data_IF_805281224989
#
_entry.id   IF_805281224989
#
_cell.length_a   1.000
_cell.length_b   1.000
_cell.length_c   1.000
_cell.angle_alpha   90.00
_cell.angle_beta   90.00
_cell.angle_gamma   90.00
#
_symmetry.space_group_name_H-M   'P 1'
#
loop_
_entity.id
_entity.type
_entity.pdbx_description
1 polymer ?
#
# COMPACT_ATOMS: atom_id res chain seq x y z
N UNK A 1 -9.80 4.73 -27.25
CA UNK A 1 -9.03 4.78 -26.76
C UNK A 1 -8.84 3.65 -26.02
N UNK A 2 -7.00 3.51 -25.76
CA UNK A 2 -6.81 2.26 -24.62
C UNK A 2 -7.36 2.63 -23.31
N UNK A 3 -7.94 1.34 -22.91
CA UNK A 3 -8.36 1.41 -21.54
C UNK A 3 -6.96 1.43 -20.35
N UNK A 4 -6.94 1.96 -19.25
CA UNK A 4 -6.04 2.24 -18.43
C UNK A 4 -6.29 1.52 -17.34
N UNK A 5 -4.81 1.00 -16.54
CA UNK A 5 -4.64 0.25 -14.80
C UNK A 5 -5.18 1.30 -14.21
N UNK A 6 -5.90 1.80 -13.54
CA UNK A 6 -6.43 2.43 -11.98
C UNK A 6 -5.73 2.09 -10.89
N UNK A 7 -4.62 2.80 -10.85
CA UNK A 7 -4.48 2.90 -8.85
C UNK A 7 -5.29 3.81 -7.72
N UNK A 8 -5.76 3.36 -7.30
CA UNK A 8 -6.29 4.29 -5.90
C UNK A 8 -5.72 3.96 -4.81
N UNK A 9 -5.43 5.63 -4.65
CA UNK A 9 -5.17 5.45 -3.10
C UNK A 9 -5.47 6.85 -1.71
N UNK A 10 -5.52 6.58 -0.43
CA UNK A 10 -5.85 7.93 -0.22
C UNK A 10 -4.86 9.12 -0.37
N UNK A 11 -3.72 8.73 -0.10
CA UNK A 11 -2.75 9.82 -0.67
C UNK A 11 -1.40 9.68 -1.79
N UNK A 12 -0.14 9.49 -1.39
CA UNK A 12 0.80 9.26 -1.87
C UNK A 12 1.55 7.50 -1.38
N UNK A 13 0.81 7.15 -0.83
CA UNK A 13 1.57 5.68 -0.65
C UNK A 13 1.62 4.50 -1.51
N UNK A 14 0.19 4.94 -2.38
CA UNK A 14 -0.06 3.95 -3.52
C UNK A 14 0.78 3.97 -4.80
N UNK A 15 1.69 5.34 -4.95
CA UNK A 15 2.68 5.52 -5.67
C UNK A 15 3.95 4.76 -5.58
N UNK A 16 3.98 3.91 -4.05
CA UNK A 16 5.15 2.78 -4.34
C UNK A 16 4.87 1.52 -5.33
N UNK A 17 3.16 1.51 -5.06
CA UNK A 17 2.59 0.00 -5.72
C UNK A 17 2.36 0.42 -7.38
N UNK A 18 2.13 1.43 -7.75
CA UNK A 18 2.43 1.99 -9.30
C UNK A 18 3.54 2.03 -9.77
N UNK A 19 4.51 2.47 -8.97
CA UNK A 19 6.10 2.16 -9.52
C UNK A 19 6.23 1.20 -9.76
N UNK A 20 5.78 -0.14 -8.89
CA UNK A 20 6.05 -1.97 -8.96
C UNK A 20 5.81 -2.19 -10.15
N UNK A 21 4.25 -1.74 -10.53
CA UNK A 21 3.56 -1.96 -11.88
C UNK A 21 4.27 -1.65 -13.12
N UNK A 22 4.48 -0.14 -12.95
CA UNK A 22 4.94 0.45 -14.41
C UNK A 22 6.57 -0.34 -14.83
N UNK A 23 7.48 -0.76 -13.58
CA UNK A 23 8.31 -1.69 -14.01
C UNK A 23 7.92 -3.44 -14.63
N UNK A 24 7.33 -4.02 -14.02
CA UNK A 24 6.75 -5.20 -14.42
C UNK A 24 5.86 -4.78 -16.21
N UNK A 25 5.61 -3.84 -16.04
CA UNK A 25 4.40 -4.23 -17.02
C UNK A 25 4.61 -2.83 -18.13
N UNK A 26 5.83 -2.32 -18.47
CA UNK A 26 6.33 -0.73 -18.92
C UNK A 26 5.32 -0.39 -19.87
N UNK A 27 4.88 -1.33 -20.67
CA UNK A 27 4.05 -0.59 -22.12
C UNK A 27 2.46 -0.51 -21.76
N UNK A 28 1.34 -0.82 -20.54
CA UNK A 28 1.00 -0.45 -19.92
C UNK A 28 0.11 0.85 -19.61
N UNK A 29 -1.00 1.51 -19.70
CA UNK A 29 -1.66 2.56 -19.45
C UNK A 29 -1.91 3.14 -18.20
N UNK A 30 -1.25 3.44 -17.43
CA UNK A 30 -1.87 4.02 -15.82
C UNK A 30 -2.62 4.81 -15.49
N UNK A 31 -3.48 5.19 -14.41
CA UNK A 31 -4.21 6.42 -13.82
C UNK A 31 -4.02 6.09 -12.62
N UNK A 32 -3.50 6.98 -11.27
CA UNK A 32 -3.27 7.25 -10.70
C UNK A 32 -4.42 8.10 -10.00
N UNK A 33 -4.83 7.80 -8.86
CA UNK A 33 -6.06 8.74 -8.17
C UNK A 33 -5.87 8.38 -6.99
N UNK A 34 -5.57 9.42 -6.53
CA UNK A 34 -5.20 9.77 -5.21
C UNK A 34 -6.15 10.53 -4.30
N UNK A 35 -6.58 10.54 -2.95
CA UNK A 35 -8.26 10.97 -2.24
C UNK A 35 -7.13 11.97 -1.45
N UNK A 36 -6.45 12.56 -1.55
CA UNK A 36 -6.02 13.91 -0.74
C UNK A 36 -6.43 14.34 0.27
N UNK A 37 -7.62 15.10 -0.79
CA UNK A 37 -8.74 16.21 0.78
C UNK A 37 -9.21 15.30 1.81
N UNK A 38 -9.59 13.85 1.61
CA UNK A 38 -9.76 13.07 2.53
C UNK A 38 -8.85 12.05 3.18
N UNK A 39 -7.56 12.28 3.07
CA UNK A 39 -6.04 11.72 3.74
C UNK A 39 -6.20 12.14 5.33
N UNK A 40 -5.48 11.76 6.09
CA UNK A 40 -5.66 10.15 6.13
C UNK A 40 -6.71 9.12 6.30
N UNK A 41 -7.06 8.40 6.02
CA UNK A 41 -8.34 7.10 5.89
C UNK A 41 -8.08 6.48 7.58
N UNK A 42 -6.89 6.22 7.76
CA UNK A 42 -6.62 5.30 8.83
C UNK A 42 -6.98 6.12 10.11
N UNK A 43 -7.40 7.57 9.95
CA UNK A 43 -7.99 8.26 11.10
C UNK A 43 -9.60 8.46 11.56
N UNK A 44 -10.28 7.81 10.19
CA UNK A 44 -11.53 7.89 9.90
C UNK A 44 -12.73 6.60 10.41
N UNK A 45 -13.58 6.69 10.61
CA UNK A 45 -14.29 5.43 11.00
C UNK A 45 -14.35 4.71 9.62
N UNK A 46 -14.85 3.58 9.39
CA UNK A 46 -15.02 2.51 8.26
C UNK A 46 -16.16 3.05 7.47
N UNK A 47 -17.10 3.49 8.07
CA UNK A 47 -18.34 4.10 7.39
C UNK A 47 -18.03 5.25 6.40
N UNK A 48 -17.57 5.98 7.12
CA UNK A 48 -16.87 7.60 6.55
C UNK A 48 -15.77 7.02 5.44
N UNK A 49 -14.65 5.93 5.51
CA UNK A 49 -13.73 5.55 4.41
C UNK A 49 -14.97 4.66 3.68
N UNK A 50 -16.07 3.82 3.51
CA UNK A 50 -16.58 3.31 2.80
C UNK A 50 -17.30 4.36 2.22
N UNK A 51 -18.49 5.47 2.27
CA UNK A 51 -18.73 6.35 1.37
C UNK A 51 -17.82 7.21 0.81
N UNK A 52 -17.02 7.77 1.51
CA UNK A 52 -15.82 8.52 0.45
C UNK A 52 -15.56 7.58 -0.48
N UNK A 53 -14.69 6.18 -0.47
CA UNK A 53 -14.32 5.15 -1.89
C UNK A 53 -15.26 5.46 -2.65
N UNK A 54 -16.37 4.62 -2.44
CA UNK A 54 -17.62 4.54 -3.22
C UNK A 54 -18.17 5.65 -4.06
N UNK A 55 -17.54 7.32 -3.11
CA UNK A 55 -18.34 8.15 -3.74
C UNK A 55 -17.06 8.33 -5.31
N UNK A 56 -15.90 8.66 -4.66
CA UNK A 56 -14.55 8.41 -5.78
C UNK A 56 -14.71 7.50 -7.01
N UNK A 57 -15.26 6.23 -6.60
CA UNK A 57 -15.57 4.99 -7.43
C UNK A 57 -17.07 5.41 -8.67
N UNK A 58 -17.68 5.89 -7.91
CA UNK A 58 -19.23 6.49 -8.79
C UNK A 58 -18.72 7.86 -9.70
N UNK A 59 -17.78 8.39 -9.92
CA UNK A 59 -16.96 9.22 -10.58
C UNK A 59 -16.15 8.46 -11.96
N UNK A 60 -15.63 7.34 -11.58
CA UNK A 60 -14.94 6.96 -12.94
C UNK A 60 -15.72 6.08 -14.12
N UNK A 61 -15.26 6.40 -14.83
CA UNK A 61 -16.13 5.70 -16.95
C UNK A 61 -15.83 4.51 -16.54
N UNK A 62 -15.53 3.40 -16.16
CA UNK A 62 -15.95 1.72 -16.92
C UNK A 62 -15.43 1.88 -17.74
N UNK A 63 -15.90 1.70 -18.81
CA UNK A 63 -15.28 2.09 -20.16
C UNK A 63 -14.01 2.04 -20.72
N UNK A 64 -13.01 3.14 -19.58
CA UNK A 64 -11.93 3.59 -19.68
C UNK A 64 -10.94 2.41 -18.54
N UNK A 65 -11.47 1.74 -17.64
CA UNK A 65 -10.81 0.90 -16.86
C UNK A 65 -10.64 -0.40 -16.99
N UNK A 66 -9.29 -0.61 -17.26
CA UNK A 66 -8.83 -2.29 -17.75
C UNK A 66 -8.71 -3.04 -16.57
N UNK A 67 -8.51 -2.58 -15.81
CA UNK A 67 -8.33 -2.98 -13.94
C UNK A 67 -7.95 -1.90 -12.92
N UNK A 68 -8.45 -2.85 -11.90
CA UNK A 68 -8.55 -1.38 -10.82
C UNK A 68 -7.53 -1.99 -9.70
N UNK A 69 -6.31 -1.50 -8.68
CA UNK A 69 -6.02 -1.24 -7.98
C UNK A 69 -6.10 -0.42 -7.11
N UNK A 70 -6.59 -0.87 -5.72
CA UNK A 70 -7.17 -0.32 -4.60
C UNK A 70 -6.28 -0.78 -3.65
N UNK A 71 -4.60 0.13 -3.94
CA UNK A 71 -3.55 0.10 -3.23
C UNK A 71 -3.49 0.64 -1.83
N UNK A 72 -4.40 1.72 -1.32
CA UNK A 72 -4.84 1.70 0.07
C UNK A 72 -5.25 0.54 0.65
N UNK A 73 -4.19 0.09 1.70
CA UNK A 73 -4.59 -1.16 2.88
C UNK A 73 -5.70 -0.80 3.44
N UNK A 74 -5.81 0.49 3.98
CA UNK A 74 -6.68 0.81 5.14
C UNK A 74 -8.46 0.51 4.15
N UNK A 75 -8.58 1.06 2.91
CA UNK A 75 -9.61 1.53 1.72
C UNK A 75 -9.95 -0.10 1.55
N UNK A 76 -9.02 -1.25 1.51
CA UNK A 76 -8.97 -2.16 0.79
C UNK A 76 -9.82 -2.93 1.71
N UNK A 77 -9.34 -3.22 3.19
CA UNK A 77 -10.13 -3.67 4.30
C UNK A 77 -11.50 -3.48 4.41
N UNK A 78 -11.80 -2.38 3.96
CA UNK A 78 -13.31 -1.79 4.39
C UNK A 78 -14.05 -2.34 3.20
N UNK A 79 -13.78 -1.63 1.70
CA UNK A 79 -14.51 -1.67 0.87
C UNK A 79 -14.23 -2.71 -0.30
N UNK A 80 -13.46 -3.38 -0.26
CA UNK A 80 -13.22 -4.78 -1.47
C UNK A 80 -14.10 -5.26 -2.13
N UNK A 81 -14.86 -5.91 -1.03
CA UNK A 81 -15.88 -6.23 -1.31
C UNK A 81 -17.14 -5.34 -1.99
N UNK A 82 -17.50 -4.78 -1.60
CA UNK A 82 -18.53 -4.33 -2.47
C UNK A 82 -18.16 -3.67 -3.23
N UNK A 83 -16.56 -3.13 -3.88
CA UNK A 83 -16.27 -2.80 -5.27
C UNK A 83 -16.52 -3.92 -5.97
N UNK A 84 -16.08 -5.05 -5.95
CA UNK A 84 -16.33 -6.00 -6.42
C UNK A 84 -17.87 -6.92 -6.82
N UNK A 85 -18.34 -6.54 -5.63
CA UNK A 85 -20.15 -6.53 -6.21
C UNK A 85 -20.51 -5.25 -7.13
N UNK A 86 -20.00 -4.13 -7.30
CA UNK A 86 -20.53 -2.85 -8.37
C UNK A 86 -20.08 -3.45 -9.65
N UNK A 87 -18.71 -3.41 -9.82
CA UNK A 87 -17.89 -3.06 -10.98
C UNK A 87 -17.51 -4.42 -11.69
N UNK A 88 -17.67 -4.62 -12.97
CA UNK A 88 -17.60 -6.11 -14.04
C UNK A 88 -15.60 -5.90 -14.08
N UNK A 89 -14.99 -5.08 -13.91
CA UNK A 89 -13.61 -5.08 -14.25
C UNK A 89 -12.64 -5.64 -12.95
N UNK A 90 -11.81 -6.01 -13.55
CA UNK A 90 -10.60 -7.08 -12.42
C UNK A 90 -10.83 -5.84 -11.79
N UNK A 91 -10.99 -5.91 -10.25
CA UNK A 91 -10.36 -5.29 -8.41
C UNK A 91 -9.35 -5.90 -7.43
N UNK A 92 -8.33 -5.72 -8.04
CA UNK A 92 -7.66 -6.22 -6.57
C UNK A 92 -7.20 -4.82 -5.85
N UNK A 93 -6.92 -5.72 -4.52
CA UNK A 93 -7.16 -5.08 -3.21
C UNK A 93 -5.45 -5.38 -2.86
N UNK A 94 -5.25 -4.27 -1.91
CA UNK A 94 -3.61 -4.52 -1.23
C UNK A 94 -4.12 -4.82 0.28
N UNK A 95 -3.67 -6.20 0.63
CA UNK A 95 -3.54 -6.52 1.63
C UNK A 95 -2.21 -6.96 2.51
N UNK A 96 -2.21 -6.70 3.97
CA UNK A 96 -0.63 -6.52 4.58
C UNK A 96 -0.40 -8.69 3.90
N UNK A 97 0.89 -8.47 4.04
CA UNK A 97 1.56 -9.47 3.61
C UNK A 97 1.82 -10.59 4.79
N UNK A 98 0.72 -10.93 5.62
CA UNK A 98 1.16 -11.90 6.67
C UNK A 98 1.19 -13.02 6.51
N UNK A 99 0.76 -13.85 5.19
CA UNK A 99 1.91 -15.03 5.00
C UNK A 99 3.14 -15.24 4.75
N UNK A 100 3.70 -14.15 3.50
CA UNK A 100 5.15 -14.12 3.46
C UNK A 100 5.96 -14.26 4.66
N UNK A 101 5.30 -13.01 5.27
CA UNK A 101 5.74 -12.70 6.75
C UNK A 101 5.99 -14.43 8.02
N UNK A 102 5.13 -14.81 7.87
CA UNK A 102 5.04 -16.45 8.58
C UNK A 102 5.86 -16.98 8.00
N UNK A 103 6.39 -17.80 6.55
CA UNK A 103 6.98 -18.00 6.38
C UNK A 103 9.08 -17.42 6.62
N UNK A 104 8.91 -16.16 6.11
CA UNK A 104 10.16 -15.52 6.59
C UNK A 104 10.80 -15.35 8.05
N UNK A 105 9.83 -15.40 8.67
CA UNK A 105 10.42 -15.27 10.47
C UNK A 105 10.20 -16.89 11.08
N UNK A 106 9.82 -17.93 10.18
CA UNK A 106 10.25 -18.98 10.48
C UNK A 106 10.38 -19.59 12.24
N UNK A 107 8.79 -19.25 12.56
CA UNK A 107 8.43 -19.48 13.68
C UNK A 107 8.85 -18.52 15.09
N UNK A 108 9.76 -17.35 14.30
CA UNK A 108 10.14 -16.24 15.36
C UNK A 108 8.69 -15.18 15.32
N UNK A 109 8.42 -14.57 16.21
CA UNK A 109 7.48 -12.96 16.27
C UNK A 109 7.44 -12.44 14.92
N UNK A 110 6.35 -11.84 14.54
CA UNK A 110 5.96 -11.04 13.48
C UNK A 110 5.35 -8.93 13.66
N UNK A 111 6.67 -8.61 13.34
CA UNK A 111 5.58 -7.12 13.96
C UNK A 111 4.87 -6.78 12.88
N UNK A 112 3.69 -5.99 12.94
CA UNK A 112 2.61 -5.71 11.98
C UNK A 112 2.29 -4.05 11.90
N UNK A 113 3.60 -3.78 11.72
CA UNK A 113 3.16 -1.96 11.19
C UNK A 113 2.13 -1.98 10.35
N UNK A 114 1.12 -1.11 10.85
CA UNK A 114 -0.23 -0.91 9.94
C UNK A 114 -0.75 0.85 10.30
N UNK A 115 -1.96 1.15 9.82
CA UNK A 115 -2.73 2.04 10.36
C UNK A 115 -3.79 1.76 11.41
N UNK A 116 -3.94 2.40 12.33
CA UNK A 116 -5.27 1.45 13.97
C UNK A 116 -6.23 1.46 13.47
N UNK A 117 -6.31 2.05 12.05
CA UNK A 117 -8.13 1.41 11.23
C UNK A 117 -7.17 -0.19 10.57
N UNK A 118 -6.25 -0.20 9.88
CA UNK A 118 -6.16 -1.60 9.71
C UNK A 118 -5.84 -2.76 10.41
N UNK A 119 -5.29 -2.15 11.70
CA UNK A 119 -4.99 -3.30 12.59
C UNK A 119 -6.23 -3.50 13.91
N UNK A 120 -7.32 -2.94 13.57
CA UNK A 120 -8.40 -3.61 13.96
C UNK A 120 -9.88 -3.84 13.37
N UNK A 121 -9.41 -4.18 11.61
CA UNK A 121 -9.91 -4.54 11.27
C UNK A 121 -10.35 -6.00 11.49
N UNK A 122 -11.61 -6.63 11.75
CA UNK A 122 -11.58 -8.14 11.71
C UNK A 122 -11.36 -9.29 10.41
N UNK A 123 -10.71 -8.53 9.11
CA UNK A 123 -10.03 -8.81 8.19
C UNK A 123 -8.73 -9.60 8.51
N UNK A 124 -8.08 -8.54 9.27
CA UNK A 124 -6.48 -9.02 9.24
C UNK A 124 -6.42 -9.86 10.21
N UNK A 125 -7.41 -9.72 11.82
CA UNK A 125 -7.26 -10.53 12.60
C UNK A 125 -7.77 -12.06 12.10
N UNK A 126 -9.10 -12.11 11.38
CA UNK A 126 -9.19 -13.39 10.89
C UNK A 126 -8.01 -14.24 9.67
N UNK A 127 -7.31 -13.64 9.38
CA UNK A 127 -5.93 -14.11 8.71
C UNK A 127 -5.45 -14.46 9.28
N UNK A 128 -5.25 -13.84 10.63
CA UNK A 128 -3.89 -14.42 11.90
C UNK A 128 -4.63 -15.32 12.15
N UNK A 129 -5.60 -16.07 12.90
CA UNK A 129 -6.32 -16.85 13.32
C UNK A 129 -5.88 -17.87 12.40
N UNK A 130 -6.48 -17.79 10.99
CA UNK A 130 -7.15 -18.69 10.20
C UNK A 130 -5.37 -19.22 9.54
N UNK A 131 -3.95 -18.50 10.14
CA UNK A 131 -2.59 -18.87 9.91
C UNK A 131 -1.82 -19.20 11.21
N UNK A 132 -3.18 -19.71 12.69
CA UNK A 132 -2.37 -20.11 13.61
C UNK A 132 -0.96 -19.40 14.18
N UNK A 133 -1.00 -18.01 13.93
CA UNK A 133 0.13 -17.33 14.51
C UNK A 133 -0.22 -16.00 15.42
N UNK A 134 -1.69 -15.87 16.48
CA UNK A 134 -2.03 -15.02 17.23
C UNK A 134 -0.51 -14.63 18.41
N UNK A 135 -0.49 -15.72 18.87
CA UNK A 135 0.97 -15.61 19.82
C UNK A 135 2.40 -15.26 18.80
N UNK A 136 2.21 -14.86 17.69
CA UNK A 136 3.19 -14.51 17.03
C UNK A 136 3.22 -13.14 17.02
N UNK A 137 1.90 -12.53 16.70
CA UNK A 137 1.76 -11.48 16.39
C UNK A 137 2.22 -10.11 17.22
N UNK A 138 2.74 -9.11 16.94
CA UNK A 138 2.67 -7.87 17.05
C UNK A 138 2.36 -6.45 17.07
N UNK A 139 1.10 -6.32 17.31
CA UNK A 139 0.67 -4.83 16.50
C UNK A 139 1.43 -3.20 16.83
N UNK A 140 1.84 -2.77 16.01
CA UNK A 140 2.47 -1.43 15.90
C UNK A 140 1.90 -0.66 15.21
N UNK A 141 0.80 0.18 15.81
CA UNK A 141 0.63 0.95 15.44
C UNK A 141 1.38 2.58 14.28
N UNK A 142 1.12 3.25 13.75
CA UNK A 142 2.28 4.13 13.40
C UNK A 142 1.60 5.55 12.30
N UNK A 143 0.60 5.93 12.74
CA UNK A 143 -0.23 7.04 11.75
C UNK A 143 0.59 7.85 11.60
N UNK A 144 1.66 8.62 12.48
CA UNK A 144 2.66 9.34 12.23
C UNK A 144 3.18 9.21 11.14
N UNK A 145 3.80 8.06 10.65
CA UNK A 145 4.36 7.95 9.73
C UNK A 145 3.34 8.12 8.21
N UNK A 146 2.55 8.12 8.36
CA UNK A 146 1.77 8.15 7.32
C UNK A 146 1.32 9.58 6.60
N UNK A 147 1.16 10.75 8.02
CA UNK A 147 1.84 12.72 7.59
C UNK A 147 3.09 12.70 7.37
N UNK A 148 4.37 11.93 7.94
CA UNK A 148 5.49 12.12 7.58
C UNK A 148 5.98 12.02 6.00
N UNK A 149 5.02 10.82 5.38
CA UNK A 149 5.22 10.38 4.17
C UNK A 149 4.63 11.12 3.24
N UNK A 150 3.67 12.37 3.53
CA UNK A 150 2.36 12.94 2.40
C UNK A 150 3.08 14.15 2.57
N UNK A 151 4.26 14.51 3.33
CA UNK A 151 5.37 15.88 3.89
C UNK A 151 6.21 15.50 3.05
N UNK A 152 6.94 14.38 2.60
CA UNK A 152 7.96 13.88 2.15
C UNK A 152 9.49 13.62 2.97
N UNK A 153 8.86 13.55 4.03
CA UNK A 153 9.58 12.95 5.06
C UNK A 153 9.87 11.56 5.11
N UNK A 154 11.18 10.87 4.95
CA UNK A 154 11.16 9.51 4.87
C UNK A 154 12.60 9.02 5.91
N UNK A 155 12.96 10.13 6.24
CA UNK A 155 14.37 9.56 7.35
C UNK A 155 14.47 11.33 8.19
N UNK A 156 14.49 11.26 9.45
CA UNK A 156 14.69 12.37 9.99
C UNK A 156 14.99 11.69 11.59
N UNK A 157 15.85 12.65 12.48
CA UNK A 157 16.20 12.35 13.93
C UNK A 157 14.88 11.92 14.83
N UNK A 158 13.94 12.42 14.34
CA UNK A 158 12.54 12.36 14.92
C UNK A 158 11.62 11.02 14.72
N UNK A 159 12.14 10.83 13.74
CA UNK A 159 11.27 9.54 12.88
C UNK A 159 12.23 8.51 13.59
N UNK A 160 12.88 8.68 13.80
CA UNK A 160 14.17 7.24 14.12
C UNK A 160 13.98 6.93 15.72
N UNK A 161 13.54 8.45 16.51
CA UNK A 161 13.31 8.24 17.84
C UNK A 161 12.02 7.62 18.20
N UNK A 162 10.58 8.12 17.40
CA UNK A 162 9.60 7.37 17.24
C UNK A 162 9.22 5.66 17.15
N UNK A 163 10.32 5.59 16.28
CA UNK A 163 10.36 4.06 16.04
C UNK A 163 10.92 3.63 16.82
N UNK A 164 12.08 3.77 17.67
CA UNK A 164 12.94 3.08 18.49
C UNK A 164 11.94 3.28 19.91
N UNK A 165 11.29 4.30 20.16
CA UNK A 165 10.19 4.19 21.24
C UNK A 165 9.14 3.52 21.28
N UNK A 166 8.83 3.19 19.63
CA UNK A 166 7.81 2.28 19.61
C UNK A 166 8.31 0.58 19.46
N UNK A 167 9.16 0.36 19.67
CA UNK A 167 10.96 -0.61 19.81
C UNK A 167 10.90 -1.32 20.90
N UNK A 168 10.62 -0.13 22.13
CA UNK A 168 11.10 -0.24 23.56
C UNK A 168 10.35 -1.27 23.99
N UNK A 169 10.91 -2.15 24.88
CA UNK A 169 10.54 -3.43 25.42
C UNK A 169 10.14 -4.33 24.51
N UNK A 170 10.51 -4.13 23.18
CA UNK A 170 10.19 -5.55 22.14
C UNK A 170 11.76 -6.51 22.08
N UNK A 171 11.64 -7.60 22.55
CA UNK A 171 13.29 -8.06 22.00
C UNK A 171 13.46 -8.41 20.90
N UNK A 172 13.84 -7.65 20.14
CA UNK A 172 14.06 -7.77 18.13
C UNK A 172 15.16 -9.10 18.17
N UNK A 173 15.72 -9.94 19.00
CA UNK A 173 16.04 -10.91 18.47
C UNK A 173 15.48 -12.16 18.89
N UNK A 174 13.90 -12.16 19.12
CA UNK A 174 12.86 -13.18 18.62
C UNK A 174 12.24 -12.43 17.67
N UNK A 175 12.37 -11.10 17.09
CA UNK A 175 11.45 -10.68 15.72
C UNK A 175 12.47 -11.57 14.69
N UNK A 176 11.48 -12.40 13.63
CA UNK A 176 12.20 -12.78 11.95
C UNK A 176 11.27 -11.87 11.04
N UNK A 177 10.00 -10.93 11.01
CA UNK A 177 9.87 -9.73 10.27
C UNK A 177 9.14 -8.97 10.80
N UNK A 178 9.20 -7.70 9.77
CA UNK A 178 8.57 -6.77 9.82
C UNK A 178 7.39 -6.35 8.91
N UNK A 179 6.22 -6.59 8.87
CA UNK A 179 5.25 -6.09 7.95
C UNK A 179 4.92 -4.64 7.65
N UNK A 180 5.16 -4.17 6.52
CA UNK A 180 4.68 -2.57 6.33
C UNK A 180 3.36 -3.01 5.95
N UNK A 181 2.31 -2.87 6.69
CA UNK A 181 0.77 -3.10 6.32
C UNK A 181 0.29 -1.68 5.96
N UNK A 182 1.16 -0.59 5.18
CA UNK A 182 0.38 0.51 4.86
C UNK A 182 1.38 1.42 3.78
N UNK A 183 0.79 1.13 2.52
CA UNK A 183 1.51 1.87 1.96
C UNK A 183 2.55 2.90 1.52
N UNK A 184 1.99 3.65 2.47
CA UNK A 184 2.87 4.67 2.88
C UNK A 184 4.31 4.07 3.56
N UNK A 185 4.03 3.43 4.29
CA UNK A 185 5.05 2.88 4.94
C UNK A 185 6.78 2.06 4.49
N UNK A 186 6.23 1.35 3.06
CA UNK A 186 7.20 1.50 2.15
C UNK A 186 8.71 2.60 1.61
N UNK A 187 7.55 4.01 1.73
CA UNK A 187 8.81 4.68 2.11
C UNK A 187 10.22 4.49 2.81
N UNK A 188 9.50 4.30 4.25
CA UNK A 188 10.84 4.19 5.18
C UNK A 188 11.74 3.04 4.94
N UNK A 189 11.56 1.95 4.08
CA UNK A 189 12.25 0.60 3.71
C UNK A 189 14.00 1.22 4.35
N UNK A 190 14.23 2.20 3.93
CA UNK A 190 15.64 2.96 3.72
C UNK A 190 15.89 2.95 5.46
N UNK A 191 15.09 3.58 5.92
CA UNK A 191 15.20 4.27 7.38
C UNK A 191 15.27 2.95 8.15
N UNK A 192 14.17 1.92 8.30
CA UNK A 192 14.11 0.37 8.90
C UNK A 192 15.41 -0.08 8.69
N UNK A 193 15.73 -0.15 7.62
CA UNK A 193 16.55 -1.28 7.87
C UNK A 193 18.01 -1.09 8.27
N UNK A 194 17.84 0.42 8.68
CA UNK A 194 19.39 1.03 9.32
C UNK A 194 19.10 0.83 10.55
N UNK A 195 18.10 1.22 11.04
CA UNK A 195 17.44 0.71 12.92
C UNK A 195 17.28 -0.71 13.53
N UNK A 196 17.26 -1.95 12.30
CA UNK A 196 16.88 -2.86 12.66
C UNK A 196 18.10 -4.11 12.42
N UNK A 197 18.08 -4.95 12.92
CA UNK A 197 18.98 -6.13 13.07
C UNK A 197 19.00 -6.59 11.69
N UNK A 198 19.84 -7.13 11.28
CA UNK A 198 20.08 -7.58 9.57
C UNK A 198 19.19 -9.00 9.72
N UNK A 199 18.85 -9.67 10.85
CA UNK A 199 17.82 -11.17 10.47
C UNK A 199 16.35 -10.16 10.43
N UNK A 200 16.03 -9.44 10.81
CA UNK A 200 14.81 -8.91 10.78
C UNK A 200 14.37 -9.01 9.26
N UNK A 201 13.70 -9.14 8.61
CA UNK A 201 13.20 -8.73 7.42
C UNK A 201 11.69 -7.90 7.16
N UNK A 202 12.27 -6.66 6.29
CA UNK A 202 10.59 -5.95 5.82
C UNK A 202 10.30 -6.45 4.77
N UNK A 203 8.74 -6.71 5.17
CA UNK A 203 7.20 -7.36 4.11
C UNK A 203 6.35 -6.85 3.54
N UNK A 204 6.33 -6.52 2.49
CA UNK A 204 5.42 -6.05 2.02
C UNK A 204 4.30 -6.48 0.74
N UNK A 205 3.41 -5.70 0.51
CA UNK A 205 2.20 -6.36 -0.26
C UNK A 205 2.31 -5.90 -1.96
N UNK A 206 3.64 -5.18 -2.27
CA UNK A 206 3.71 -4.52 -3.39
C UNK A 206 3.71 -5.93 -4.95
N UNK A 207 5.07 -6.12 -4.36
CA UNK A 207 4.72 -7.14 -5.42
C UNK A 207 3.69 -8.73 -5.63
N UNK A 208 3.28 -8.77 -4.43
CA UNK A 208 1.49 -9.94 -4.45
C UNK A 208 1.05 -8.97 -5.17
N UNK A 209 0.69 -7.71 -4.66
CA UNK A 209 -0.26 -7.16 -5.51
C UNK A 209 -0.50 -7.09 -6.92
N UNK A 210 0.77 -6.78 -7.12
CA UNK A 210 1.20 -6.58 -8.75
C UNK A 210 1.62 -7.93 -9.88
N UNK A 211 2.04 -8.93 -9.42
CA UNK A 211 1.62 -10.16 -9.63
C UNK A 211 0.41 -10.62 -9.78
N UNK A 212 -0.49 -10.24 -8.85
CA UNK A 212 -2.55 -10.59 -8.65
C UNK A 212 -2.82 -10.04 -9.99
N UNK A 213 -2.28 -8.52 -10.34
CA UNK A 213 -3.20 -7.56 -11.32
C UNK A 213 -2.13 -8.66 -12.95
N UNK A 214 -1.20 -8.75 -12.44
CA UNK A 214 -0.75 -9.21 -14.14
C UNK A 214 -0.79 -10.37 -14.40
N UNK A 215 -1.54 -11.23 -13.33
CA UNK A 215 -2.48 -12.44 -14.43
C UNK A 215 -3.60 -11.94 -14.43
N UNK A 216 -4.12 -11.32 -13.96
CA UNK A 216 -5.49 -11.15 -14.44
C UNK A 216 -5.98 -10.16 -15.52
N UNK A 217 -4.83 -9.80 -16.38
CA UNK A 217 -5.02 -8.61 -17.49
C UNK A 217 -4.07 -9.32 -18.93
N UNK A 218 -4.88 -8.92 -19.98
CA UNK A 218 -3.73 -9.10 -20.99
C UNK A 218 -2.83 -8.22 -21.20
N UNK A 219 -1.75 -8.59 -21.08
CA UNK A 219 -0.80 -7.62 -21.38
C UNK A 219 -1.21 -6.83 -22.45
N UNK A 220 -0.51 -5.37 -22.64
CA UNK A 220 -0.29 -4.61 -23.45
C UNK A 220 0.81 -4.49 -24.07
N UNK A 221 0.96 -5.23 -25.59
CA UNK A 221 1.99 -4.84 -26.37
C UNK A 221 2.58 -3.83 -26.36
N UNK A 222 3.63 -3.63 -27.02
CA UNK A 222 3.69 -2.04 -27.28
C UNK A 222 3.00 -0.78 -27.15
N UNK A 223 2.67 0.34 -26.49
CA UNK A 223 2.32 1.53 -26.35
C UNK A 223 3.68 2.72 -26.88
N UNK A 224 2.77 3.48 -27.87
CA UNK A 224 3.28 5.27 -27.57
C UNK A 224 2.67 6.24 -26.93
N UNK A 225 2.13 5.83 -25.67
CA UNK A 225 1.46 7.05 -25.47
C UNK A 225 2.12 7.32 -23.92
N UNK A 226 1.74 8.48 -23.33
CA UNK A 226 2.03 9.01 -22.00
C UNK A 226 1.75 7.63 -21.06
N UNK A 227 2.54 7.16 -20.14
CA UNK A 227 2.05 6.34 -19.85
C UNK A 227 1.20 6.27 -18.30
N UNK A 228 1.54 7.59 -18.15
CA UNK A 228 0.52 7.83 -16.46
C UNK A 228 -0.49 8.91 -16.36
N UNK A 229 -1.27 8.86 -16.19
CA UNK A 229 -2.61 9.99 -16.03
C UNK A 229 -2.83 9.94 -14.34
N UNK A 230 -2.80 11.28 -13.67
CA UNK A 230 -2.80 11.63 -12.79
C UNK A 230 -4.40 12.20 -12.29
N UNK A 231 -4.71 12.09 -11.22
CA UNK A 231 -5.94 12.51 -10.50
C UNK A 231 -6.03 12.76 -9.16
N UNK A 232 -6.27 14.13 -8.49
CA UNK A 232 -6.10 14.42 -7.32
C UNK A 232 -7.49 14.67 -7.02
N UNK A 233 -7.65 13.81 -6.18
CA UNK A 233 -9.54 14.09 -5.25
C UNK A 233 -10.05 14.92 -6.53
N UNK A 234 -10.61 13.39 -7.86
CA UNK A 234 -11.29 14.10 -8.75
C UNK A 234 -10.97 15.05 -9.84
N UNK A 235 -9.72 15.90 -9.45
CA UNK A 235 -9.06 17.06 -10.39
C UNK A 235 -8.18 16.03 -10.83
N UNK A 236 -8.25 16.18 -13.02
CA UNK A 236 -7.45 15.79 -13.23
C UNK A 236 -5.81 16.49 -13.26
N UNK A 237 -4.84 15.96 -12.94
CA UNK A 237 -3.65 17.46 -12.60
C UNK A 237 -2.32 17.01 -13.49
N UNK A 238 -1.58 17.55 -13.40
CA UNK A 238 -0.13 17.36 -14.02
C UNK A 238 0.63 16.24 -12.96
N UNK A 239 0.80 15.17 -13.84
CA UNK A 239 1.80 14.23 -12.77
C UNK A 239 3.40 14.50 -12.67
N UNK A 240 3.34 15.91 -12.70
CA UNK A 240 4.97 16.61 -11.92
C UNK A 240 4.77 16.08 -10.22
N UNK A 241 3.31 16.89 -9.69
CA UNK A 241 3.16 15.82 -8.02
C UNK A 241 3.59 14.98 -7.73
N UNK A 242 3.55 13.51 -8.67
CA UNK A 242 3.92 12.40 -8.36
C UNK A 242 5.28 11.52 -8.47
N UNK A 243 5.94 13.14 -9.11
CA UNK A 243 7.73 12.33 -9.88
C UNK A 243 8.47 12.31 -8.60
N UNK A 244 8.55 13.23 -7.67
CA UNK A 244 9.37 13.06 -6.71
C UNK A 244 9.05 11.60 -5.88
N UNK A 245 8.00 11.46 -5.48
CA UNK A 245 7.83 10.44 -5.05
C UNK A 245 8.37 8.67 -5.55
N UNK A 246 8.13 8.75 -7.25
CA UNK A 246 8.62 7.83 -7.78
C UNK A 246 10.10 8.17 -8.52
N UNK A 247 10.89 9.37 -8.42
CA UNK A 247 12.03 8.72 -8.39
C UNK A 247 12.85 8.53 -7.38
N UNK A 248 12.05 8.82 -5.85
CA UNK A 248 12.59 8.32 -4.42
C UNK A 248 12.71 6.76 -4.63
N UNK A 249 11.43 6.16 -5.02
CA UNK A 249 11.15 4.39 -5.42
C UNK A 249 12.49 4.22 -6.16
N UNK A 250 12.22 5.00 -7.06
CA UNK A 250 13.78 4.48 -8.39
C UNK A 250 15.14 4.43 -7.47
N UNK A 251 15.07 5.33 -6.57
CA UNK A 251 16.62 5.71 -6.04
C UNK A 251 16.97 4.86 -4.81
N UNK A 252 16.01 4.26 -4.23
CA UNK A 252 16.22 3.73 -3.02
C UNK A 252 15.67 2.07 -3.45
N UNK A 253 15.23 1.99 -4.59
CA UNK A 253 15.36 0.14 -5.33
C UNK A 253 14.25 0.12 -3.95
N UNK A 254 12.99 0.81 -3.91
CA UNK A 254 12.14 0.16 -2.73
C UNK A 254 11.26 -1.14 -3.25
N UNK A 255 11.53 -1.80 -4.55
CA UNK A 255 10.35 -2.66 -4.86
C UNK A 255 11.52 -3.99 -5.45
N UNK A 256 12.59 -4.38 -4.69
CA UNK A 256 13.78 -5.29 -5.35
C UNK A 256 13.37 -6.31 -3.86
#
# INVERSE_FOLDING_TARGET
MAKSIYFFDSGVGGLTVLHHAMRMMPYEHYTYYADVEHAPYGQKSPQKVKSIVLSAFARFNPDKIKACVVACNTATSIVIKDLRALYDYPIIGMEPAIKPAKEIADGKKIIILATTLTLKEEKLKRLIRDLDIEDQVIFMPAPDLVLSAEEFVFDSDQLRELMMEKMAGIDLSDIGALVLGCTHFIYFKPMLTSLLPDHIKLVDGNAGTVRRLSNLITPTEKSSYDPLDCILSGHRIDCEFVMPYLNYCNKHELNH
#
